data_IF_151730844262
#
_entry.id   IF_151730844262
#
_cell.length_a   1.000
_cell.length_b   1.000
_cell.length_c   1.000
_cell.angle_alpha   90.00
_cell.angle_beta   90.00
_cell.angle_gamma   90.00
#
_symmetry.space_group_name_H-M   'P 1'
#
loop_
_entity.id
_entity.type
_entity.pdbx_description
1 polymer ?
#
# COMPACT_ATOMS: atom_id res chain seq x y z
N UNK A 1 -1.47 -17.99 -40.76
CA UNK A 1 -0.44 -16.80 -39.97
C UNK A 1 -0.62 -15.64 -41.77
N UNK A 2 -1.82 -15.24 -41.98
CA UNK A 2 -1.84 -14.33 -42.79
C UNK A 2 -1.66 -12.94 -42.67
N UNK A 3 -2.71 -12.67 -41.37
CA UNK A 3 -3.45 -11.63 -40.96
C UNK A 3 -1.81 -10.17 -40.73
N UNK A 4 -1.15 -10.41 -41.11
CA UNK A 4 -0.10 -9.51 -40.63
C UNK A 4 0.47 -8.39 -41.59
N UNK A 5 0.52 -8.87 -43.23
CA UNK A 5 0.81 -8.31 -44.42
C UNK A 5 -0.06 -7.11 -44.81
N UNK A 6 -1.25 -7.67 -44.62
CA UNK A 6 -2.48 -5.93 -44.70
C UNK A 6 -2.34 -5.25 -44.71
N UNK A 7 -2.11 -4.96 -43.12
CA UNK A 7 -2.18 -3.67 -42.24
C UNK A 7 -0.85 -2.72 -42.51
N UNK A 8 0.17 -3.18 -43.14
CA UNK A 8 1.58 -2.51 -43.45
C UNK A 8 1.48 -1.70 -44.66
N UNK A 9 0.48 -2.50 -45.43
CA UNK A 9 0.66 -1.89 -47.36
C UNK A 9 -0.41 -0.43 -47.02
N UNK A 10 -1.30 -0.88 -45.96
CA UNK A 10 -2.31 0.51 -46.28
C UNK A 10 -1.99 1.71 -45.13
N UNK A 11 -1.25 0.85 -44.18
CA UNK A 11 -0.56 2.58 -42.98
C UNK A 11 0.56 3.15 -44.05
N UNK A 12 1.86 2.46 -45.16
CA UNK A 12 1.76 3.28 -45.86
C UNK A 12 1.32 3.89 -46.96
N UNK A 13 -0.20 3.49 -48.02
CA UNK A 13 -0.98 4.66 -48.50
C UNK A 13 -1.36 5.82 -47.83
N UNK A 14 -1.44 5.17 -46.48
CA UNK A 14 -2.27 6.90 -45.46
C UNK A 14 -0.76 7.61 -45.49
N UNK A 15 -0.01 7.13 -45.30
CA UNK A 15 1.34 8.36 -45.46
C UNK A 15 1.52 9.04 -46.35
N UNK A 16 1.86 7.98 -47.21
CA UNK A 16 2.15 8.41 -48.94
C UNK A 16 1.01 10.07 -49.04
N UNK A 17 -0.11 9.92 -48.76
CA UNK A 17 -1.45 10.44 -49.28
C UNK A 17 -1.42 11.62 -48.64
N UNK A 18 -1.01 11.48 -47.40
CA UNK A 18 -0.97 12.54 -46.17
C UNK A 18 -0.06 13.05 -46.66
N UNK A 19 1.41 12.98 -46.98
CA UNK A 19 2.59 13.54 -47.75
C UNK A 19 2.16 14.98 -49.09
N UNK A 20 1.44 13.59 -50.21
CA UNK A 20 0.95 14.39 -50.96
C UNK A 20 0.16 15.75 -51.09
N UNK A 21 -0.60 15.37 -49.89
CA UNK A 21 -1.63 16.37 -49.49
C UNK A 21 -0.84 17.34 -48.79
N UNK A 22 -0.19 17.34 -47.77
CA UNK A 22 0.81 18.32 -47.32
C UNK A 22 2.26 19.30 -48.45
N UNK A 23 2.48 18.35 -49.01
CA UNK A 23 3.23 19.24 -50.32
C UNK A 23 2.35 19.67 -51.17
N UNK A 24 1.18 19.55 -52.05
CA UNK A 24 0.17 20.08 -52.12
C UNK A 24 -0.11 21.51 -51.79
N UNK A 25 -0.81 21.17 -50.94
CA UNK A 25 -1.08 22.82 -50.03
C UNK A 25 0.62 23.84 -49.77
N UNK A 26 1.42 23.20 -49.37
CA UNK A 26 2.62 24.02 -49.44
C UNK A 26 3.44 24.75 -50.62
N UNK A 27 2.54 23.96 -51.63
CA UNK A 27 3.14 24.39 -52.91
C UNK A 27 2.44 25.91 -53.39
N UNK A 28 0.73 25.72 -53.55
CA UNK A 28 -0.44 26.31 -53.35
C UNK A 28 -0.11 27.43 -52.34
N UNK A 29 0.39 27.38 -51.32
CA UNK A 29 0.75 28.82 -50.89
C UNK A 29 1.63 29.59 -51.19
N UNK A 30 2.99 29.01 -51.56
CA UNK A 30 3.66 29.79 -52.62
C UNK A 30 2.95 30.50 -53.69
N UNK A 31 1.90 30.65 -54.17
CA UNK A 31 1.94 31.12 -55.67
C UNK A 31 0.94 32.23 -55.07
N UNK A 32 0.08 32.49 -54.20
CA UNK A 32 -0.69 33.43 -53.95
C UNK A 32 -0.36 34.31 -52.89
N UNK A 33 -0.02 35.77 -53.22
CA UNK A 33 0.21 36.73 -52.53
C UNK A 33 -0.83 37.22 -50.72
N UNK A 34 -1.54 36.98 -51.39
CA UNK A 34 -2.40 36.97 -50.32
C UNK A 34 -2.79 35.57 -49.22
N UNK A 35 -2.30 34.59 -50.06
CA UNK A 35 -2.42 32.96 -49.14
C UNK A 35 -1.09 33.47 -48.01
N UNK A 36 -0.54 34.04 -48.03
CA UNK A 36 0.67 34.24 -46.84
C UNK A 36 0.36 34.87 -45.79
N UNK A 37 -0.59 35.92 -46.07
CA UNK A 37 -1.04 36.72 -45.06
C UNK A 37 -2.08 36.08 -44.14
N UNK A 38 -3.33 35.04 -44.80
CA UNK A 38 -4.18 34.50 -44.32
C UNK A 38 -4.55 33.25 -44.30
N UNK A 39 -3.82 32.44 -44.70
CA UNK A 39 -3.43 30.52 -45.07
C UNK A 39 -4.27 30.38 -45.73
N UNK A 40 -4.30 29.21 -46.88
CA UNK A 40 -4.76 29.04 -48.05
C UNK A 40 -6.58 28.83 -47.28
N UNK A 41 -7.27 27.91 -46.60
CA UNK A 41 -8.52 28.17 -45.83
C UNK A 41 -9.53 28.88 -45.81
N UNK A 42 -8.32 29.98 -45.14
CA UNK A 42 -9.04 31.52 -45.16
C UNK A 42 -9.25 32.37 -46.14
N UNK A 43 -8.41 32.07 -47.65
CA UNK A 43 -8.68 32.80 -48.76
C UNK A 43 -9.89 32.32 -49.88
N UNK A 44 -10.23 30.81 -49.41
CA UNK A 44 -11.30 29.92 -50.32
C UNK A 44 -12.25 30.26 -49.58
N UNK A 45 -12.52 30.70 -48.12
CA UNK A 45 -14.13 30.81 -47.75
C UNK A 45 -14.07 32.06 -46.81
N UNK A 46 -15.13 32.51 -46.85
CA UNK A 46 -15.57 33.75 -45.56
C UNK A 46 -15.43 33.02 -44.46
N UNK A 47 -16.14 31.94 -44.19
CA UNK A 47 -16.50 31.57 -42.85
C UNK A 47 -14.76 31.07 -41.96
N UNK A 48 -13.53 30.74 -42.68
CA UNK A 48 -12.74 30.77 -42.40
C UNK A 48 -11.57 31.87 -41.84
N UNK A 49 -11.88 33.08 -43.10
CA UNK A 49 -11.16 34.14 -42.86
C UNK A 49 -11.63 34.46 -41.15
N UNK A 50 -13.29 34.75 -41.40
CA UNK A 50 -13.70 34.88 -39.62
C UNK A 50 -12.99 34.18 -38.57
N UNK A 51 -12.94 33.11 -38.38
CA UNK A 51 -12.21 32.46 -37.32
C UNK A 51 -10.63 32.78 -37.16
N UNK A 52 -10.21 32.88 -38.30
CA UNK A 52 -8.53 33.05 -38.40
C UNK A 52 -8.47 34.59 -37.62
N UNK A 53 -9.24 35.53 -38.14
CA UNK A 53 -9.73 36.69 -37.74
C UNK A 53 -9.99 36.54 -36.15
N UNK A 54 -10.70 36.08 -35.62
CA UNK A 54 -11.51 35.75 -34.31
C UNK A 54 -9.64 35.19 -33.50
N UNK A 55 -9.17 33.85 -33.63
CA UNK A 55 -8.02 33.86 -33.30
C UNK A 55 -7.08 34.47 -33.25
N UNK A 56 -6.80 35.48 -34.20
CA UNK A 56 -5.78 36.30 -34.74
C UNK A 56 -6.30 37.88 -33.57
N UNK A 57 -7.38 38.07 -33.35
CA UNK A 57 -7.27 38.94 -32.22
C UNK A 57 -7.64 38.44 -30.38
N UNK A 58 -7.56 36.99 -30.64
CA UNK A 58 -7.77 36.49 -29.50
C UNK A 58 -5.81 36.24 -29.03
N UNK A 59 -4.86 35.71 -29.99
CA UNK A 59 -3.65 36.49 -29.82
C UNK A 59 -3.43 36.95 -29.67
N UNK A 60 -3.30 38.70 -30.10
CA UNK A 60 -3.42 39.72 -30.32
C UNK A 60 -3.82 40.22 -28.64
N UNK A 61 -4.95 39.57 -28.33
CA UNK A 61 -5.20 40.04 -26.91
C UNK A 61 -4.51 39.01 -25.80
N UNK A 62 -4.09 38.69 -26.21
CA UNK A 62 -3.17 37.61 -25.19
C UNK A 62 -1.84 37.74 -25.26
N UNK A 63 -1.14 38.53 -26.24
CA UNK A 63 0.28 39.27 -26.10
C UNK A 63 0.10 40.33 -25.41
N UNK A 64 -1.17 41.17 -25.84
CA UNK A 64 -1.33 42.71 -25.18
C UNK A 64 -1.29 42.00 -23.14
N UNK A 65 -1.93 41.10 -22.83
CA UNK A 65 -2.22 40.72 -21.62
C UNK A 65 -0.55 40.16 -20.93
N UNK A 66 0.04 39.75 -22.19
CA UNK A 66 1.03 39.16 -21.49
C UNK A 66 2.36 40.48 -21.00
N UNK A 67 2.40 41.41 -22.15
CA UNK A 67 2.86 42.57 -21.63
C UNK A 67 2.23 43.91 -20.79
N UNK A 68 1.28 43.29 -20.26
CA UNK A 68 0.61 43.67 -19.24
C UNK A 68 1.44 43.13 -18.01
N UNK A 69 1.63 41.75 -17.93
CA UNK A 69 2.27 41.30 -16.71
C UNK A 69 3.21 41.66 -16.51
N UNK A 70 4.29 41.73 -18.07
CA UNK A 70 6.24 41.52 -17.70
C UNK A 70 6.31 42.99 -16.92
N UNK A 71 5.31 43.72 -17.20
CA UNK A 71 5.28 44.83 -15.68
C UNK A 71 5.73 45.03 -14.40
N UNK A 72 4.63 43.97 -14.02
CA UNK A 72 4.65 43.24 -12.53
C UNK A 72 5.69 42.84 -12.14
N UNK A 73 6.45 43.42 -11.16
CA UNK A 73 6.90 42.94 -10.02
C UNK A 73 7.11 41.51 -9.82
N UNK A 74 7.05 40.32 -9.51
CA UNK A 74 6.70 39.35 -9.06
C UNK A 74 7.57 39.71 -7.26
N UNK A 75 6.24 39.75 -6.33
CA UNK A 75 6.88 40.32 -4.96
C UNK A 75 7.01 39.01 -4.56
N UNK A 76 7.75 38.49 -4.52
CA UNK A 76 7.88 37.29 -3.29
C UNK A 76 7.84 37.87 -2.13
N UNK A 77 6.78 37.03 -1.17
CA UNK A 77 6.30 37.49 0.10
C UNK A 77 7.22 36.44 0.86
N UNK A 78 7.56 36.52 2.60
CA UNK A 78 8.38 35.86 3.18
C UNK A 78 6.87 35.26 4.19
N UNK A 79 5.66 35.43 3.90
CA UNK A 79 4.64 35.00 4.07
C UNK A 79 4.23 33.73 3.01
N UNK A 80 4.25 32.49 3.81
CA UNK A 80 3.56 31.26 2.86
C UNK A 80 2.72 31.30 1.92
N UNK A 81 1.37 31.88 2.81
CA UNK A 81 0.37 31.80 2.07
C UNK A 81 0.00 32.89 1.05
N UNK A 82 0.44 33.47 1.44
CA UNK A 82 1.05 35.38 0.44
C UNK A 82 1.50 34.50 -0.81
N UNK A 83 2.66 34.08 -0.87
CA UNK A 83 3.24 33.33 -1.56
C UNK A 83 2.50 32.39 -2.58
N UNK A 84 1.86 31.65 -1.85
CA UNK A 84 1.12 30.80 -2.60
C UNK A 84 -0.05 31.60 -3.47
N UNK A 85 -0.59 32.67 -2.39
CA UNK A 85 -1.55 33.40 -3.57
C UNK A 85 -1.14 33.81 -4.79
N UNK A 86 0.18 34.48 -4.90
CA UNK A 86 0.62 35.41 -5.97
C UNK A 86 1.43 34.20 -6.96
N UNK A 87 1.41 33.07 -6.51
CA UNK A 87 1.49 31.63 -7.37
C UNK A 87 0.25 31.10 -8.25
N UNK A 88 -0.48 31.62 -7.48
CA UNK A 88 -2.37 31.45 -7.79
C UNK A 88 -3.16 30.21 -7.39
N UNK A 89 -2.00 29.62 -5.82
CA UNK A 89 -2.65 28.28 -5.73
C UNK A 89 -3.69 28.95 -4.04
N UNK A 90 -4.36 28.19 -4.00
CA UNK A 90 -5.16 27.96 -2.78
C UNK A 90 -4.62 27.54 -2.03
N UNK A 91 -4.46 27.88 -0.56
CA UNK A 91 -3.54 27.32 1.23
C UNK A 91 -5.05 26.34 1.01
N UNK A 92 -5.19 25.16 0.23
CA UNK A 92 -6.10 23.78 1.04
C UNK A 92 -5.30 22.70 0.58
N UNK A 93 -5.94 21.87 1.49
CA UNK A 93 -5.11 20.28 1.71
C UNK A 93 -5.34 19.80 0.16
N UNK A 94 -6.24 19.82 -0.60
CA UNK A 94 -6.35 19.12 -1.66
C UNK A 94 -5.24 19.65 -3.02
N UNK A 95 -4.83 21.03 -2.57
CA UNK A 95 -3.47 21.05 -3.15
C UNK A 95 -2.04 20.76 -2.55
N UNK A 96 -2.15 20.63 -1.30
CA UNK A 96 -0.82 20.29 -0.62
C UNK A 96 -0.66 18.87 -1.04
N UNK A 97 -1.59 18.12 -0.98
CA UNK A 97 -1.61 16.37 -1.64
C UNK A 97 -1.32 16.52 -3.27
N UNK A 98 -2.00 17.23 -4.09
CA UNK A 98 -1.79 17.22 -5.56
C UNK A 98 0.12 18.14 -5.74
N UNK A 99 0.21 18.90 -4.96
CA UNK A 99 1.70 19.20 -5.13
C UNK A 99 2.63 18.61 -4.43
N UNK A 100 2.18 17.33 -2.91
CA UNK A 100 3.14 16.22 -2.63
C UNK A 100 3.32 14.79 -4.14
N UNK A 101 2.17 15.31 -4.53
CA UNK A 101 2.20 13.79 -5.76
C UNK A 101 2.93 14.51 -7.25
N UNK A 102 2.94 15.59 -7.25
CA UNK A 102 3.70 16.45 -8.51
C UNK A 102 4.79 16.69 -8.13
N UNK A 103 5.21 16.18 -7.34
CA UNK A 103 6.96 16.38 -6.64
C UNK A 103 7.30 18.18 -7.07
N UNK A 104 6.04 18.87 -6.59
CA UNK A 104 6.49 20.74 -6.93
C UNK A 104 6.90 20.89 -5.36
N UNK A 105 8.17 20.68 -4.92
CA UNK A 105 9.31 20.79 -4.15
C UNK A 105 8.94 22.16 -3.26
N UNK A 106 9.18 23.32 -4.24
CA UNK A 106 8.98 24.85 -4.07
C UNK A 106 7.56 25.23 -3.84
N UNK A 107 6.47 24.92 -4.52
CA UNK A 107 5.17 24.90 -3.55
C UNK A 107 5.16 23.96 -2.39
N UNK A 108 5.43 22.68 -2.18
CA UNK A 108 5.41 22.09 -1.06
C UNK A 108 5.60 22.42 0.15
N UNK A 109 6.82 23.14 0.29
CA UNK A 109 7.21 23.93 0.94
C UNK A 109 6.62 24.90 1.67
N UNK A 110 5.88 25.76 0.86
CA UNK A 110 5.30 27.07 1.31
C UNK A 110 3.84 26.49 2.45
N UNK A 111 3.58 25.18 1.86
CA UNK A 111 2.47 25.16 2.36
C UNK A 111 3.06 24.00 3.63
N UNK A 112 3.88 23.63 4.03
CA UNK A 112 4.93 23.14 5.06
C UNK A 112 5.12 24.08 6.35
N UNK A 113 5.78 25.53 5.47
CA UNK A 113 5.93 26.04 5.76
C UNK A 113 5.12 27.16 7.31
N UNK A 114 4.06 26.90 6.58
CA UNK A 114 2.84 27.51 6.90
C UNK A 114 1.58 26.76 7.92
N UNK A 115 2.52 25.10 8.10
CA UNK A 115 2.21 24.49 9.21
C UNK A 115 1.20 23.03 8.57
N UNK A 116 1.00 23.15 7.04
CA UNK A 116 0.26 21.84 6.67
C UNK A 116 0.69 20.98 6.96
N UNK A 117 -0.37 19.70 7.75
CA UNK A 117 0.23 18.03 8.14
C UNK A 117 -0.45 17.49 7.15
N UNK A 118 0.18 16.28 6.81
CA UNK A 118 -0.24 15.20 5.96
C UNK A 118 -1.20 14.17 6.81
N UNK A 119 -2.54 14.07 7.07
CA UNK A 119 -3.66 13.51 7.53
C UNK A 119 -2.83 11.77 7.48
N UNK A 120 -3.10 11.40 8.54
CA UNK A 120 -3.17 10.17 8.81
C UNK A 120 -2.96 9.02 7.50
N UNK A 121 -4.17 9.18 7.10
CA UNK A 121 -4.42 8.30 6.05
C UNK A 121 -3.37 8.58 4.21
N UNK A 122 -3.16 9.66 4.57
CA UNK A 122 -2.10 9.87 3.18
C UNK A 122 -0.98 9.80 3.44
N UNK A 123 -0.56 10.00 4.86
CA UNK A 123 0.73 9.61 5.20
C UNK A 123 0.85 7.83 4.66
N UNK A 124 -0.04 7.25 5.15
CA UNK A 124 -0.07 5.90 5.19
C UNK A 124 0.02 5.79 3.40
N UNK A 125 -0.67 6.27 2.74
CA UNK A 125 -0.94 6.04 1.31
C UNK A 125 0.54 6.51 0.81
N UNK A 126 1.09 7.84 0.88
CA UNK A 126 2.16 8.37 0.68
C UNK A 126 3.51 7.47 1.14
N UNK A 127 3.20 6.52 2.48
CA UNK A 127 4.59 5.57 3.12
C UNK A 127 4.48 4.53 1.71
N UNK A 128 3.63 4.44 1.25
CA UNK A 128 3.14 2.48 0.65
C UNK A 128 3.91 3.14 -0.90
N UNK A 129 3.85 4.50 -1.43
CA UNK A 129 3.50 5.08 -2.47
C UNK A 129 5.56 5.54 -2.52
N UNK A 130 5.99 6.05 -1.62
CA UNK A 130 7.17 7.17 -1.36
C UNK A 130 7.82 6.65 -2.93
N UNK A 131 7.69 7.88 -3.37
CA UNK A 131 7.58 8.53 -5.15
C UNK A 131 8.98 9.36 -4.74
N UNK A 132 9.73 9.82 -4.01
CA UNK A 132 10.96 10.46 -4.00
C UNK A 132 11.40 10.61 -2.17
N UNK A 133 12.74 10.61 -2.12
CA UNK A 133 13.48 10.85 -0.81
C UNK A 133 13.53 12.17 -0.52
N UNK A 134 13.45 12.93 -1.27
CA UNK A 134 13.89 14.45 -1.11
C UNK A 134 12.74 14.75 -0.46
N UNK A 135 11.33 14.80 -0.59
CA UNK A 135 10.31 14.72 -0.07
C UNK A 135 10.00 14.31 1.03
N UNK A 136 10.43 13.30 1.57
CA UNK A 136 10.61 12.45 2.93
C UNK A 136 11.49 13.03 3.27
N UNK A 137 12.19 13.61 3.47
CA UNK A 137 13.59 14.37 3.78
C UNK A 137 12.57 15.43 4.85
N UNK A 138 11.94 16.00 3.39
CA UNK A 138 11.17 17.79 3.77
C UNK A 138 9.61 17.30 4.99
N UNK A 139 9.09 16.12 4.98
CA UNK A 139 8.46 16.15 5.56
C UNK A 139 8.55 15.57 7.28
N UNK A 140 9.76 14.99 6.49
CA UNK A 140 10.22 14.92 8.15
C UNK A 140 11.26 15.97 9.24
N UNK A 141 12.07 16.44 8.60
CA UNK A 141 12.49 17.96 9.15
C UNK A 141 11.46 18.63 9.79
N UNK A 142 10.81 19.04 8.62
CA UNK A 142 9.54 20.13 9.11
C UNK A 142 8.36 19.09 10.19
N UNK A 143 8.75 18.29 10.27
CA UNK A 143 7.63 17.47 11.43
C UNK A 143 6.22 17.61 10.91
N UNK A 144 5.99 17.74 9.58
CA UNK A 144 4.48 17.74 8.35
C UNK A 144 3.81 16.32 8.73
N UNK A 145 4.04 15.37 9.62
CA UNK A 145 3.29 14.39 9.55
C UNK A 145 1.99 14.63 10.36
N UNK A 146 0.84 15.08 10.91
CA UNK A 146 0.12 14.75 11.61
C UNK A 146 -0.52 13.73 12.41
N UNK A 147 0.60 13.76 13.30
CA UNK A 147 0.62 12.16 14.49
C UNK A 147 -0.60 11.84 15.27
N UNK A 148 -1.41 10.84 14.86
CA UNK A 148 -2.31 10.87 15.30
C UNK A 148 -1.91 9.28 16.14
N UNK A 149 -0.72 8.14 15.98
CA UNK A 149 -0.55 7.17 16.62
C UNK A 149 -0.85 5.89 15.75
N UNK A 150 -1.25 6.01 14.53
CA UNK A 150 -0.76 5.04 13.50
C UNK A 150 0.65 4.66 12.68
N UNK A 151 1.24 4.29 13.36
CA UNK A 151 2.40 3.66 13.47
C UNK A 151 1.73 2.28 13.61
N UNK A 152 1.62 1.72 12.01
CA UNK A 152 1.18 0.98 11.45
C UNK A 152 0.84 -0.61 12.82
N UNK A 153 -0.07 -1.22 12.53
CA UNK A 153 -0.53 -2.04 14.15
C UNK A 153 0.14 -3.40 13.76
N UNK A 154 0.94 -3.59 15.40
CA UNK A 154 2.56 -4.45 15.04
C UNK A 154 2.19 -5.37 14.35
N UNK A 155 1.60 -6.05 14.38
CA UNK A 155 1.13 -7.73 13.94
C UNK A 155 0.97 -8.02 12.65
N UNK A 156 0.86 -7.06 11.73
CA UNK A 156 0.39 -7.75 10.37
C UNK A 156 0.69 -6.60 9.46
N UNK A 157 1.48 -5.62 9.78
CA UNK A 157 1.84 -4.14 8.49
C UNK A 157 3.21 -4.34 8.85
N UNK A 158 3.95 -4.67 9.74
CA UNK A 158 5.37 -4.58 10.14
C UNK A 158 6.03 -5.71 8.81
N UNK A 159 5.26 -6.73 8.80
CA UNK A 159 5.91 -7.68 7.90
C UNK A 159 5.59 -7.40 6.55
N UNK A 160 4.43 -6.39 5.70
CA UNK A 160 4.61 -5.71 4.63
C UNK A 160 5.95 -4.91 4.61
N UNK A 161 6.70 -4.12 5.63
CA UNK A 161 7.16 -2.98 5.29
C UNK A 161 8.66 -3.80 4.73
N UNK A 162 9.24 -4.80 5.05
CA UNK A 162 10.31 -5.95 4.55
C UNK A 162 9.97 -6.23 3.62
N UNK A 163 8.76 -6.69 3.19
CA UNK A 163 8.51 -7.07 1.71
C UNK A 163 8.56 -5.78 0.52
N UNK A 164 8.57 -4.83 1.03
CA UNK A 164 8.35 -3.71 0.15
C UNK A 164 10.05 -2.84 0.66
N UNK A 165 11.03 -3.42 1.35
CA UNK A 165 12.31 -2.76 0.86
C UNK A 165 12.38 -1.91 2.22
N UNK A 166 12.04 -1.09 2.71
CA UNK A 166 11.10 0.14 3.49
C UNK A 166 13.07 0.04 4.54
N UNK A 167 13.69 -0.57 4.62
CA UNK A 167 14.94 -0.83 5.40
C UNK A 167 15.97 -0.58 4.11
N UNK A 168 15.88 -0.90 3.17
CA UNK A 168 16.91 -0.63 2.29
C UNK A 168 17.51 0.35 1.14
N UNK A 169 16.50 1.32 1.43
CA UNK A 169 16.62 2.76 0.76
C UNK A 169 16.90 3.56 2.27
N UNK A 170 17.79 4.36 2.49
CA UNK A 170 17.57 5.34 3.50
C UNK A 170 16.92 6.14 4.05
N UNK A 171 16.10 7.03 2.84
CA UNK A 171 14.94 7.67 3.31
C UNK A 171 13.92 7.18 3.85
N UNK A 172 13.49 6.04 3.37
CA UNK A 172 12.08 4.94 3.60
C UNK A 172 12.62 4.81 5.58
N UNK A 173 13.69 4.67 5.46
CA UNK A 173 14.32 4.22 7.13
C UNK A 173 14.04 5.38 7.82
N UNK A 174 14.41 6.66 7.09
CA UNK A 174 14.10 7.82 8.02
C UNK A 174 12.73 8.25 8.34
N UNK A 175 11.81 8.10 7.00
CA UNK A 175 10.56 8.43 7.27
C UNK A 175 9.57 7.37 8.35
N UNK A 176 9.91 6.15 8.18
CA UNK A 176 9.53 5.39 9.14
C UNK A 176 9.87 5.91 10.78
N UNK A 177 10.95 6.19 10.91
CA UNK A 177 11.71 6.37 12.37
C UNK A 177 11.10 7.36 12.83
N UNK A 178 10.84 8.76 11.58
CA UNK A 178 10.28 9.94 12.42
C UNK A 178 8.66 9.50 12.37
N UNK A 179 8.13 8.73 11.91
CA UNK A 179 6.85 8.34 12.37
C UNK A 179 5.97 7.43 13.40
N UNK A 180 7.47 6.39 13.02
CA UNK A 180 7.48 5.09 14.18
C UNK A 180 8.26 5.30 15.35
N UNK A 181 9.09 6.55 15.34
CA UNK A 181 10.44 6.49 16.36
C UNK A 181 9.89 7.56 17.99
N UNK A 182 8.78 6.86 17.99
CA UNK A 182 8.15 7.64 19.46
C UNK A 182 8.08 6.48 20.09
N UNK A 183 8.42 7.31 22.01
CA UNK A 183 8.15 6.48 22.60
C UNK A 183 7.04 5.42 22.76
N UNK A 184 5.86 5.93 22.29
CA UNK A 184 4.63 4.83 22.61
C UNK A 184 4.75 3.61 21.69
N UNK A 185 5.21 3.83 20.28
CA UNK A 185 5.48 2.62 20.12
C UNK A 185 6.61 1.84 19.97
N UNK A 186 7.49 2.23 20.72
CA UNK A 186 9.24 1.87 21.44
C UNK A 186 8.33 0.53 22.63
N UNK A 187 7.45 1.43 23.29
CA UNK A 187 6.57 0.32 24.01
C UNK A 187 5.93 -1.09 23.46
N UNK A 188 4.93 -0.57 22.51
CA UNK A 188 3.99 -1.56 22.06
C UNK A 188 5.38 -2.45 21.13
N UNK A 189 6.08 -2.21 20.60
CA UNK A 189 7.23 -3.29 20.19
C UNK A 189 7.67 -3.79 21.21
N UNK A 190 8.18 -3.46 22.09
CA UNK A 190 8.69 -4.30 23.69
C UNK A 190 7.90 -5.34 24.18
N UNK A 191 6.59 -4.94 24.19
CA UNK A 191 5.95 -5.65 24.48
C UNK A 191 5.05 -6.83 23.62
N UNK A 192 5.62 -6.53 22.07
CA UNK A 192 5.61 -7.79 21.11
C UNK A 192 7.00 -8.66 21.11
N UNK A 193 7.95 -8.17 21.03
CA UNK A 193 8.98 -9.29 21.67
C UNK A 193 9.10 -9.84 22.65
N UNK A 194 8.62 -9.18 24.14
CA UNK A 194 8.23 -10.12 24.97
C UNK A 194 7.60 -11.08 24.79
N UNK A 195 5.96 -10.66 24.41
CA UNK A 195 5.43 -12.11 23.79
C UNK A 195 5.72 -13.15 23.41
N UNK A 196 6.78 -12.90 22.05
CA UNK A 196 7.31 -13.98 21.02
C UNK A 196 8.44 -14.36 22.00
N UNK A 197 8.91 -13.71 22.68
CA UNK A 197 10.18 -14.45 23.43
C UNK A 197 9.27 -15.71 24.36
N UNK A 198 7.92 -15.24 25.11
CA UNK A 198 7.59 -16.24 26.14
C UNK A 198 7.41 -17.76 24.80
N UNK A 199 6.34 -16.93 23.88
CA UNK A 199 6.25 -18.34 23.27
C UNK A 199 6.82 -19.35 22.81
N UNK A 200 8.41 -18.48 22.50
CA UNK A 200 9.48 -19.52 22.65
C UNK A 200 9.69 -20.06 23.91
N UNK A 201 9.96 -19.73 24.88
CA UNK A 201 10.48 -20.27 26.29
C UNK A 201 9.56 -21.22 26.71
N UNK A 202 8.08 -21.10 25.95
CA UNK A 202 6.85 -22.02 26.21
C UNK A 202 7.11 -23.58 25.82
N UNK A 203 7.69 -23.22 23.93
CA UNK A 203 8.15 -24.12 23.29
C UNK A 203 9.04 -24.90 23.29
N UNK A 204 10.26 -24.43 23.59
CA UNK A 204 11.40 -24.79 24.43
C UNK A 204 11.20 -25.72 25.74
N UNK A 205 10.52 -25.24 26.75
CA UNK A 205 9.81 -26.23 27.57
C UNK A 205 9.25 -27.47 27.47
N UNK A 206 8.33 -27.05 26.31
CA UNK A 206 7.46 -28.13 25.70
C UNK A 206 8.59 -29.55 25.07
N UNK A 207 9.47 -28.39 24.12
CA UNK A 207 9.54 -29.44 23.60
C UNK A 207 11.39 -30.31 24.76
N UNK A 208 11.63 -29.85 26.06
CA UNK A 208 11.89 -30.10 26.80
C UNK A 208 11.95 -31.59 27.37
N UNK A 209 9.95 -31.34 27.46
CA UNK A 209 9.25 -32.57 28.48
C UNK A 209 8.22 -33.58 27.59
N UNK A 210 8.63 -33.12 26.04
CA UNK A 210 8.13 -33.76 25.66
C UNK A 210 7.86 -35.56 25.36
N UNK A 211 8.69 -36.55 25.70
CA UNK A 211 8.27 -37.62 26.11
C UNK A 211 7.79 -37.77 27.48
N UNK A 212 7.89 -36.85 28.39
CA UNK A 212 7.18 -36.76 29.61
C UNK A 212 5.60 -36.67 29.39
N UNK A 213 5.44 -35.48 28.60
CA UNK A 213 4.19 -35.21 28.36
C UNK A 213 3.65 -36.49 27.57
N UNK A 214 3.78 -36.75 26.60
CA UNK A 214 3.66 -37.66 25.88
C UNK A 214 3.04 -39.08 26.67
N UNK A 215 4.11 -39.36 27.40
CA UNK A 215 4.03 -41.03 28.46
C UNK A 215 2.61 -40.31 29.42
N UNK A 216 2.69 -39.31 30.21
CA UNK A 216 1.31 -38.74 30.92
C UNK A 216 0.02 -38.68 30.03
N UNK A 217 -0.08 -38.53 28.82
CA UNK A 217 -0.54 -38.90 27.92
C UNK A 217 -1.51 -39.90 27.58
N UNK A 218 -0.37 -40.89 27.15
CA UNK A 218 -0.73 -42.05 26.96
C UNK A 218 -1.22 -43.05 28.28
N UNK A 219 -0.95 -42.75 29.63
CA UNK A 219 -1.41 -42.97 30.63
C UNK A 219 -3.15 -42.06 30.82
N UNK A 220 -3.10 -41.05 30.96
CA UNK A 220 -4.51 -40.51 30.62
C UNK A 220 -5.44 -41.40 30.24
N UNK A 221 -5.24 -41.78 28.59
CA UNK A 221 -6.02 -41.61 27.59
C UNK A 221 -6.68 -43.44 27.70
N UNK A 222 -6.02 -44.45 28.00
CA UNK A 222 -6.49 -45.75 28.25
C UNK A 222 -7.84 -45.70 29.50
N UNK A 223 -8.47 -44.71 29.91
CA UNK A 223 -9.04 -44.97 31.35
C UNK A 223 -10.59 -44.47 31.47
N UNK A 224 -10.95 -43.50 30.08
CA UNK A 224 -11.75 -42.58 29.83
C UNK A 224 -12.67 -43.66 28.96
N UNK A 225 -14.09 -43.67 29.02
CA UNK A 225 -15.01 -43.88 28.05
C UNK A 225 -15.29 -42.61 27.31
N UNK A 226 -15.67 -42.73 25.53
CA UNK A 226 -15.27 -41.63 24.99
C UNK A 226 -16.64 -40.79 25.20
N UNK A 227 -17.35 -41.19 25.76
CA UNK A 227 -18.87 -40.47 26.24
C UNK A 227 -18.30 -39.08 27.07
N UNK A 228 -17.26 -39.32 28.07
CA UNK A 228 -16.49 -38.42 28.89
C UNK A 228 -16.10 -36.96 28.11
N UNK A 229 -15.56 -37.55 27.02
CA UNK A 229 -14.75 -36.39 26.23
C UNK A 229 -15.94 -35.59 25.48
N UNK A 230 -16.81 -35.92 25.18
CA UNK A 230 -18.26 -34.89 24.05
C UNK A 230 -18.85 -34.38 25.16
N UNK A 231 -19.20 -34.27 26.59
CA UNK A 231 -19.75 -34.10 27.74
C UNK A 231 -19.42 -32.62 27.77
N UNK A 232 -17.77 -32.71 28.13
CA UNK A 232 -16.94 -31.56 28.33
C UNK A 232 -17.07 -30.72 27.19
N UNK A 233 -16.47 -30.90 25.98
CA UNK A 233 -16.44 -30.18 24.78
C UNK A 233 -17.44 -29.48 24.28
N UNK A 234 -18.78 -29.93 24.35
CA UNK A 234 -20.46 -29.09 24.60
C UNK A 234 -20.39 -28.08 25.53
N UNK A 235 -20.20 -28.76 26.62
CA UNK A 235 -20.04 -27.33 27.78
C UNK A 235 -19.75 -26.05 27.92
N UNK A 236 -18.28 -26.55 26.98
CA UNK A 236 -17.22 -25.62 26.43
C UNK A 236 -17.38 -24.89 25.55
N UNK A 237 -18.12 -25.51 24.07
CA UNK A 237 -18.71 -24.43 23.19
C UNK A 237 -19.31 -23.78 23.33
N UNK A 238 -20.53 -24.31 24.17
CA UNK A 238 -21.85 -23.39 24.58
C UNK A 238 -21.17 -22.27 25.08
N UNK A 239 -20.35 -21.94 25.84
CA UNK A 239 -19.94 -20.83 26.87
C UNK A 239 -18.94 -19.82 26.49
N UNK A 240 -17.98 -20.11 25.35
CA UNK A 240 -17.62 -19.03 24.89
C UNK A 240 -17.75 -18.69 22.86
N UNK A 241 -17.95 -19.16 22.69
CA UNK A 241 -18.65 -18.81 21.44
C UNK A 241 -18.02 -18.47 20.16
N UNK A 242 -16.21 -18.66 20.21
CA UNK A 242 -15.57 -19.11 19.43
C UNK A 242 -14.21 -19.36 20.24
N UNK A 243 -13.57 -20.30 20.10
CA UNK A 243 -12.63 -20.70 20.69
C UNK A 243 -10.94 -20.13 20.50
N UNK A 244 -10.29 -20.01 21.23
CA UNK A 244 -8.90 -19.64 20.85
C UNK A 244 -8.32 -20.31 20.20
N UNK A 245 -7.42 -20.05 19.50
CA UNK A 245 -6.66 -21.02 18.28
C UNK A 245 -5.65 -22.40 19.16
N UNK A 246 -5.58 -22.09 20.05
CA UNK A 246 -3.92 -22.53 20.84
C UNK A 246 -4.59 -23.69 21.67
N UNK A 247 -5.66 -24.43 21.75
CA UNK A 247 -6.03 -25.48 22.51
C UNK A 247 -6.02 -26.69 21.72
N UNK A 248 -4.62 -28.00 21.21
CA UNK A 248 -5.30 -28.79 20.02
C UNK A 248 -5.62 -30.07 20.58
N UNK A 249 -5.63 -30.24 21.94
CA UNK A 249 -6.08 -31.59 22.38
C UNK A 249 -7.48 -32.19 22.24
N UNK A 250 -8.40 -30.87 22.96
CA UNK A 250 -9.61 -31.32 22.93
C UNK A 250 -10.12 -31.05 22.32
N UNK A 251 -9.72 -29.69 21.84
CA UNK A 251 -10.57 -29.28 20.65
C UNK A 251 -10.48 -30.18 18.93
N UNK A 252 -9.27 -30.65 18.76
CA UNK A 252 -8.87 -31.90 17.17
C UNK A 252 -9.86 -32.94 17.15
N UNK A 253 -10.15 -33.80 18.54
CA UNK A 253 -10.43 -34.85 18.94
C UNK A 253 -12.31 -34.65 18.65
N UNK A 254 -12.48 -33.54 19.39
CA UNK A 254 -13.82 -32.85 19.34
C UNK A 254 -14.38 -32.51 17.60
N UNK A 255 -13.75 -32.17 17.13
CA UNK A 255 -13.59 -31.18 15.22
C UNK A 255 -13.81 -32.50 14.89
N UNK A 256 -12.87 -33.33 14.85
CA UNK A 256 -13.32 -34.77 14.12
C UNK A 256 -13.90 -35.68 14.48
N UNK A 257 -14.37 -35.01 15.69
CA UNK A 257 -15.83 -35.94 15.68
C UNK A 257 -17.29 -35.44 15.10
N UNK A 258 -16.96 -33.95 15.37
CA UNK A 258 -18.04 -33.28 14.70
C UNK A 258 -18.10 -33.10 13.51
N UNK A 259 -17.35 -33.05 12.93
CA UNK A 259 -16.65 -33.53 11.42
C UNK A 259 -17.97 -34.74 10.84
N UNK A 260 -17.64 -35.71 11.64
CA UNK A 260 -18.70 -37.01 11.01
C UNK A 260 -20.19 -36.85 10.94
N UNK A 261 -20.91 -35.57 11.98
CA UNK A 261 -21.80 -36.11 12.75
C UNK A 261 -22.84 -34.76 11.84
N UNK A 262 -22.30 -33.71 10.67
CA UNK A 262 -22.77 -32.84 10.38
C UNK A 262 -22.81 -32.86 8.64
N UNK A 263 -22.16 -33.78 8.31
CA UNK A 263 -22.21 -33.92 6.67
C UNK A 263 -23.22 -34.65 6.46
N UNK A 264 -23.86 -35.20 6.82
CA UNK A 264 -25.69 -36.11 6.25
C UNK A 264 -25.10 -37.40 5.54
N UNK A 265 -23.42 -37.72 5.44
CA UNK A 265 -23.14 -39.32 4.66
C UNK A 265 -22.89 -39.53 6.25
N UNK A 266 -23.56 -40.55 6.61
CA UNK A 266 -22.45 -41.88 7.51
C UNK A 266 -21.56 -42.27 6.55
N UNK A 267 -20.60 -41.66 6.58
CA UNK A 267 -19.61 -42.54 6.58
C UNK A 267 -19.23 -43.19 7.74
N UNK A 268 -19.50 -44.00 8.47
CA UNK A 268 -18.72 -44.49 9.36
C UNK A 268 -17.72 -44.84 8.96
N UNK A 269 -17.01 -43.87 10.30
CA UNK A 269 -15.61 -44.59 9.84
C UNK A 269 -15.27 -45.52 10.53
N UNK A 270 -15.39 -46.57 9.42
CA UNK A 270 -15.34 -47.57 10.12
C UNK A 270 -13.51 -48.12 10.63
N UNK A 271 -14.04 -48.27 11.71
CA UNK A 271 -13.13 -49.18 12.57
C UNK A 271 -11.83 -48.14 13.48
N UNK A 272 -11.56 -46.95 13.62
CA UNK A 272 -10.87 -45.91 14.62
C UNK A 272 -11.19 -45.69 16.07
N UNK A 273 -11.20 -46.67 16.84
CA UNK A 273 -11.56 -46.23 18.27
C UNK A 273 -11.27 -44.94 18.41
N UNK A 274 -12.02 -44.11 19.18
CA UNK A 274 -11.25 -42.73 20.39
C UNK A 274 -10.05 -42.86 20.96
N UNK A 275 -10.49 -43.97 21.50
CA UNK A 275 -8.66 -44.25 22.14
C UNK A 275 -7.80 -44.24 20.76
N UNK A 276 -7.92 -44.76 20.08
CA UNK A 276 -7.22 -44.86 19.04
C UNK A 276 -6.93 -43.47 18.51
N UNK A 277 -7.48 -42.52 18.15
CA UNK A 277 -7.43 -40.96 17.67
C UNK A 277 -6.43 -40.36 18.76
N UNK A 278 -7.12 -40.64 20.17
CA UNK A 278 -6.12 -40.03 21.38
C UNK A 278 -4.87 -40.75 21.83
N UNK A 279 -4.35 -41.65 21.32
CA UNK A 279 -3.47 -42.62 21.08
C UNK A 279 -2.25 -41.73 19.88
N UNK A 280 -3.04 -41.44 18.85
CA UNK A 280 -2.49 -41.13 17.06
C UNK A 280 -2.15 -39.89 17.94
N UNK A 281 -2.92 -38.57 18.56
CA UNK A 281 -2.61 -37.38 19.01
C UNK A 281 -1.81 -37.27 20.09
N UNK A 282 -1.64 -38.18 21.38
CA UNK A 282 -0.43 -38.08 22.49
C UNK A 282 0.96 -38.57 21.52
N UNK A 283 0.80 -39.50 20.16
CA UNK A 283 1.92 -39.74 19.34
C UNK A 283 2.51 -38.33 18.38
N UNK A 284 1.45 -37.35 17.99
CA UNK A 284 1.87 -36.23 17.29
C UNK A 284 2.63 -35.07 18.75
N UNK A 285 2.24 -35.49 19.37
CA UNK A 285 2.95 -34.32 20.67
C UNK A 285 3.69 -34.67 20.88
N UNK A 286 4.79 -35.74 20.82
CA UNK A 286 6.18 -36.13 20.45
C UNK A 286 7.00 -35.30 19.70
N UNK A 287 6.11 -34.74 18.43
CA UNK A 287 6.77 -33.88 17.03
C UNK A 287 7.22 -32.60 17.96
N UNK A 288 8.52 -32.27 17.83
CA UNK A 288 9.45 -31.34 17.48
C UNK A 288 8.71 -30.28 17.52
N UNK A 289 8.41 -29.28 18.42
CA UNK A 289 7.96 -27.98 17.15
C UNK A 289 8.74 -26.90 17.17
N UNK A 290 8.80 -26.61 16.01
CA UNK A 290 9.17 -25.29 15.17
C UNK A 290 9.60 -24.05 16.33
N UNK A 291 10.32 -23.44 16.63
CA UNK A 291 10.96 -22.15 17.27
C UNK A 291 10.55 -21.10 16.01
N UNK A 292 9.43 -20.61 16.63
CA UNK A 292 9.21 -18.90 15.79
C UNK A 292 10.43 -17.96 15.98
N UNK A 293 11.42 -18.14 15.52
CA UNK A 293 12.76 -17.30 15.46
C UNK A 293 12.52 -16.00 14.17
N UNK A 294 11.83 -16.38 13.34
CA UNK A 294 11.86 -15.66 12.58
C UNK A 294 11.58 -13.91 12.67
N UNK A 295 9.92 -14.52 13.22
CA UNK A 295 8.93 -13.33 13.95
C UNK A 295 9.88 -12.32 15.09
N UNK A 296 10.31 -13.43 16.13
CA UNK A 296 10.83 -12.84 17.07
C UNK A 296 12.16 -11.99 16.51
N UNK A 297 13.43 -12.92 15.72
CA UNK A 297 14.11 -11.68 15.02
C UNK A 297 14.16 -10.51 14.41
N UNK A 298 12.96 -10.49 13.62
CA UNK A 298 12.16 -10.04 12.73
C UNK A 298 11.74 -8.91 13.66
N UNK A 299 11.07 -8.48 14.38
CA UNK A 299 10.76 -7.33 15.81
C UNK A 299 11.95 -6.98 16.08
N UNK A 300 13.09 -7.85 16.93
CA UNK A 300 14.60 -7.35 17.01
C UNK A 300 15.01 -6.30 16.24
N UNK A 301 15.06 -6.75 15.19
CA UNK A 301 16.00 -5.92 13.63
C UNK A 301 14.89 -4.72 13.32
N UNK A 302 14.16 -4.74 13.53
CA UNK A 302 12.79 -3.17 13.46
C UNK A 302 13.32 -2.43 14.55
N UNK A 303 13.21 -2.84 15.94
CA UNK A 303 13.44 -1.87 17.07
C UNK A 303 15.09 -1.54 17.25
N UNK A 304 15.98 -2.30 16.64
CA UNK A 304 17.25 -1.65 16.27
C UNK A 304 17.29 -0.58 14.99
N UNK A 305 16.53 -0.75 14.25
CA UNK A 305 16.64 0.31 13.02
C UNK A 305 15.49 1.83 13.19
N UNK A 306 14.87 1.29 13.92
CA UNK A 306 13.79 2.61 14.73
C UNK A 306 14.17 3.24 15.65
N UNK A 307 15.20 2.86 16.60
CA UNK A 307 15.39 2.94 17.99
C UNK A 307 16.72 3.13 18.39
#
# INVERSE_FOLDING_TARGET
MPAHKEILTDGMYASVFALLLSGGTYVLQGSNQESKEMGFLASQTEFFSRIQGDLGVVNKKLDIIVEKFDGVKKEVSDDPQKELANKGIQFKYDQFLEMLNNQNLEVLDLFIDDGMKLKDQDAESYFYSLHSEEIAERLIKSNAFQYTGHCPDLEYELWKYEGLGFYDTPSKAAVLKGLCGVPAFEKLLDAAINSEKKSIDLIKQFNANRESIQQECLQKYPALPAAHYMDKYFKYYHAIGNPPQDEPVEEAIAFTMYKNSSSGTHYYAETESVSDLAKKLCVSMNQEKELPMQKYNHLIGIKEKLF
#
